data_IF_667081709750
#
_entry.id   IF_667081709750
#
_cell.length_a   1.000
_cell.length_b   1.000
_cell.length_c   1.000
_cell.angle_alpha   90.00
_cell.angle_beta   90.00
_cell.angle_gamma   90.00
#
_symmetry.space_group_name_H-M   'P 1'
#
loop_
_entity.id
_entity.type
_entity.pdbx_description
1 polymer ?
#
# COMPACT_ATOMS: atom_id res chain seq x y z
N UNK A 1 -24.36 -9.30 29.57
CA UNK A 1 -23.30 -10.27 28.53
C UNK A 1 -21.77 -8.87 27.86
N UNK A 2 -20.78 -8.85 28.85
CA UNK A 2 -19.95 -7.53 28.29
C UNK A 2 -19.47 -8.01 27.13
N UNK A 3 -19.73 -7.55 25.50
CA UNK A 3 -19.04 -7.56 24.74
C UNK A 3 -17.56 -8.00 24.50
N UNK A 4 -16.95 -9.39 24.88
CA UNK A 4 -15.41 -8.95 24.66
C UNK A 4 -14.94 -8.36 23.79
N UNK A 5 -14.30 -7.69 24.23
CA UNK A 5 -13.27 -6.70 23.26
C UNK A 5 -12.48 -6.83 22.40
N UNK A 6 -12.61 -7.10 21.33
CA UNK A 6 -12.15 -7.92 20.24
C UNK A 6 -11.02 -6.91 19.69
N UNK A 7 -9.70 -6.84 19.74
CA UNK A 7 -8.99 -5.69 19.52
C UNK A 7 -8.55 -5.38 18.51
N UNK A 8 -9.13 -6.32 17.34
CA UNK A 8 -8.92 -6.48 15.54
C UNK A 8 -10.52 -5.39 15.19
N UNK A 9 -11.53 -6.01 16.02
CA UNK A 9 -12.69 -5.07 15.59
C UNK A 9 -12.64 -3.49 15.85
N UNK A 10 -11.79 -3.56 16.92
CA UNK A 10 -11.68 -1.95 17.66
C UNK A 10 -10.62 -1.29 16.69
N UNK A 11 -9.33 -1.89 16.15
CA UNK A 11 -8.51 -1.26 15.63
C UNK A 11 -9.28 -0.99 14.04
N UNK A 12 -9.71 -2.64 13.02
CA UNK A 12 -10.37 -2.20 11.91
C UNK A 12 -11.56 -1.19 12.03
N UNK A 13 -12.34 -1.11 12.95
CA UNK A 13 -12.80 0.45 12.79
C UNK A 13 -12.83 1.59 12.58
N UNK A 14 -11.31 2.17 13.04
CA UNK A 14 -10.28 3.10 13.06
C UNK A 14 -10.44 3.81 11.82
N UNK A 15 -10.84 5.04 11.43
CA UNK A 15 -10.94 5.69 10.06
C UNK A 15 -9.31 6.12 9.69
N UNK A 16 -8.38 5.48 9.07
CA UNK A 16 -7.05 6.14 8.89
C UNK A 16 -6.89 7.12 7.34
N UNK A 17 -8.12 7.28 7.11
CA UNK A 17 -7.67 7.51 5.44
C UNK A 17 -7.37 9.28 5.95
N UNK A 18 -7.68 10.14 6.61
CA UNK A 18 -6.54 11.52 6.83
C UNK A 18 -4.92 11.29 6.70
N UNK A 19 -4.48 9.80 7.19
CA UNK A 19 -3.36 9.83 7.27
C UNK A 19 -2.58 8.63 6.34
N UNK A 20 -3.18 8.75 5.36
CA UNK A 20 -2.78 7.71 4.04
C UNK A 20 -2.31 9.11 3.23
N UNK A 21 -1.13 8.33 2.51
CA UNK A 21 -0.56 8.98 1.38
C UNK A 21 -0.64 8.08 0.35
N UNK A 22 -0.92 8.05 -0.62
CA UNK A 22 -1.12 7.52 -2.10
C UNK A 22 0.03 8.05 -3.13
N UNK A 23 1.27 7.12 -3.31
CA UNK A 23 2.24 7.10 -4.19
C UNK A 23 2.17 5.82 -5.27
N UNK A 24 2.02 6.00 -6.59
CA UNK A 24 2.96 5.33 -7.52
C UNK A 24 1.59 4.23 -7.39
N UNK A 25 0.52 4.72 -6.50
CA UNK A 25 -0.80 3.40 -6.59
C UNK A 25 -0.44 2.73 -5.50
N UNK A 26 0.16 2.44 -4.55
CA UNK A 26 0.21 2.16 -3.44
C UNK A 26 -0.33 3.17 -1.96
N UNK A 27 -0.92 2.91 -0.88
CA UNK A 27 -1.15 3.22 -0.12
C UNK A 27 -0.18 2.82 1.20
N UNK A 28 0.21 4.46 1.73
CA UNK A 28 0.81 4.49 2.51
C UNK A 28 0.77 4.93 3.94
N UNK A 29 0.38 4.28 4.90
CA UNK A 29 -0.19 5.07 6.50
C UNK A 29 1.30 5.40 7.05
N UNK A 30 0.94 6.85 7.50
CA UNK A 30 1.86 7.29 8.55
C UNK A 30 2.18 6.45 9.67
N UNK A 31 3.65 6.00 9.92
CA UNK A 31 4.17 4.97 10.68
C UNK A 31 4.15 5.45 11.96
N UNK A 32 4.46 6.97 12.38
CA UNK A 32 4.12 7.48 13.83
C UNK A 32 2.91 7.67 13.61
N UNK A 33 1.86 8.25 13.10
CA UNK A 33 0.54 8.11 13.82
C UNK A 33 -0.14 6.68 14.32
N UNK A 34 0.44 5.67 13.34
CA UNK A 34 0.19 4.72 13.53
C UNK A 34 0.40 3.80 14.99
N UNK A 35 1.45 4.14 15.20
CA UNK A 35 1.83 3.73 16.50
C UNK A 35 1.32 4.56 17.51
N UNK A 36 1.26 5.72 17.44
CA UNK A 36 0.22 6.72 17.94
C UNK A 36 -0.98 6.32 18.59
N UNK A 37 -2.09 5.97 16.91
CA UNK A 37 -3.16 5.59 17.95
C UNK A 37 -3.01 3.93 18.51
N UNK A 38 -2.57 3.16 18.00
CA UNK A 38 -2.22 1.72 19.13
C UNK A 38 -1.66 2.07 19.70
N UNK A 39 -0.61 2.79 20.76
CA UNK A 39 -0.25 2.90 21.83
C UNK A 39 -1.58 3.45 22.74
N UNK A 40 -1.87 4.62 22.50
CA UNK A 40 -3.40 5.32 22.86
C UNK A 40 -4.26 4.41 23.43
N UNK A 41 -4.63 2.96 22.68
CA UNK A 41 -5.25 1.77 23.04
C UNK A 41 -4.70 0.96 23.88
N UNK A 42 -3.50 0.65 23.99
CA UNK A 42 -2.95 -0.64 23.64
C UNK A 42 -1.27 -0.39 24.56
N UNK A 43 -1.77 0.50 25.84
CA UNK A 43 -0.25 1.17 26.27
C UNK A 43 1.04 0.15 26.63
N UNK A 44 0.85 -1.17 26.90
CA UNK A 44 1.26 -2.43 26.73
C UNK A 44 1.99 -2.86 25.55
N UNK A 45 1.17 -2.44 23.92
CA UNK A 45 1.79 -2.71 22.85
C UNK A 45 3.73 -2.51 22.30
N UNK A 46 4.63 -3.74 22.35
CA UNK A 46 5.41 -4.14 21.64
C UNK A 46 5.76 -4.43 20.57
N UNK A 47 6.77 -3.45 20.22
CA UNK A 47 7.39 -3.97 18.55
C UNK A 47 8.56 -4.38 18.69
N UNK A 48 9.32 -5.31 17.82
CA UNK A 48 11.22 -5.50 17.45
C UNK A 48 11.31 -5.49 15.77
N UNK A 49 12.17 -4.76 15.72
CA UNK A 49 12.89 -4.68 14.18
C UNK A 49 13.98 -6.13 14.81
N UNK A 50 13.87 -7.13 13.69
CA UNK A 50 14.51 -8.40 13.86
C UNK A 50 15.92 -7.75 13.33
N UNK A 51 16.97 -8.28 14.14
CA UNK A 51 18.65 -8.51 13.82
C UNK A 51 19.03 -9.21 13.53
N UNK A 52 19.88 -9.94 12.71
CA UNK A 52 20.59 -10.55 11.85
C UNK A 52 22.15 -10.79 11.84
N UNK A 53 23.48 -11.49 11.27
CA UNK A 53 24.62 -11.38 10.99
C UNK A 53 24.64 -9.76 11.87
N UNK A 54 25.85 -9.77 12.06
CA UNK A 54 26.27 -8.51 12.23
C UNK A 54 25.35 -7.31 12.90
N UNK A 55 24.59 -8.01 14.06
CA UNK A 55 23.27 -7.02 14.12
C UNK A 55 22.36 -6.05 13.37
N UNK A 56 22.48 -6.21 12.19
CA UNK A 56 21.87 -5.83 10.73
C UNK A 56 20.49 -6.10 10.85
N UNK A 57 19.77 -4.61 10.67
CA UNK A 57 18.02 -4.91 10.46
C UNK A 57 17.48 -5.64 9.67
N UNK A 58 18.47 -6.61 8.87
CA UNK A 58 17.65 -7.12 7.46
C UNK A 58 19.06 -8.35 7.33
N UNK A 59 18.31 -9.09 6.05
CA UNK A 59 19.10 -10.39 5.33
C UNK A 59 19.06 -9.86 4.26
N UNK A 60 20.10 -10.68 3.29
CA UNK A 60 20.61 -9.84 2.25
C UNK A 60 21.14 -11.52 1.61
N UNK A 61 19.99 -11.85 0.28
CA UNK A 61 20.54 -12.64 -0.58
C UNK A 61 20.81 -12.42 -2.28
N UNK A 62 22.09 -12.78 -2.57
CA UNK A 62 22.53 -12.20 -4.14
C UNK A 62 21.11 -12.04 -5.14
N UNK A 63 20.40 -13.17 -5.31
CA UNK A 63 19.36 -13.31 -6.53
C UNK A 63 17.66 -12.18 -5.69
N UNK A 64 17.65 -12.20 -4.73
CA UNK A 64 16.16 -11.90 -3.91
C UNK A 64 16.29 -10.26 -3.25
N UNK A 65 17.65 -9.87 -3.28
CA UNK A 65 17.66 -8.74 -2.95
C UNK A 65 17.95 -8.73 -0.84
N UNK A 66 17.80 -7.69 -0.47
CA UNK A 66 16.85 -7.39 1.10
C UNK A 66 16.36 -7.91 1.72
N UNK A 67 16.10 -7.87 2.59
CA UNK A 67 14.74 -8.48 3.66
C UNK A 67 14.21 -7.81 4.94
N UNK A 68 13.68 -7.23 5.31
CA UNK A 68 13.14 -6.78 6.52
C UNK A 68 12.26 -7.09 7.30
N UNK A 69 12.35 -7.76 8.45
CA UNK A 69 11.23 -8.38 9.44
C UNK A 69 11.07 -7.34 10.88
N UNK A 70 10.04 -7.26 11.61
CA UNK A 70 9.31 -6.85 12.67
C UNK A 70 8.48 -7.75 13.05
N UNK A 71 8.49 -8.07 14.23
CA UNK A 71 7.32 -8.34 15.45
C UNK A 71 6.23 -7.69 16.26
N UNK A 72 5.16 -7.46 16.40
CA UNK A 72 4.34 -6.88 16.53
C UNK A 72 3.42 -7.67 17.90
N UNK A 73 3.75 -7.13 19.37
CA UNK A 73 2.68 -8.08 20.53
C UNK A 73 2.12 -6.75 20.47
N UNK A 74 0.55 -7.66 20.86
CA UNK A 74 -0.79 -6.54 21.44
C UNK A 74 -1.51 -7.92 22.39
N UNK A 75 -1.77 -6.83 23.05
CA UNK A 75 -2.38 -7.91 24.17
C UNK A 75 -2.14 -9.33 24.64
N UNK A 76 -0.83 -10.02 24.44
CA UNK A 76 -0.37 -10.80 24.34
C UNK A 76 0.07 -11.76 22.97
N UNK A 77 -0.61 -11.20 22.05
CA UNK A 77 -0.61 -12.14 20.96
C UNK A 77 0.25 -10.82 19.95
N UNK A 78 1.40 -12.14 19.94
CA UNK A 78 2.62 -11.58 18.62
C UNK A 78 2.42 -11.83 16.98
N UNK A 79 2.45 -11.00 16.51
CA UNK A 79 2.64 -11.13 14.94
C UNK A 79 4.09 -10.99 13.90
N UNK A 80 4.25 -11.44 12.81
CA UNK A 80 5.45 -11.24 12.20
C UNK A 80 4.92 -10.77 11.00
N UNK A 81 5.67 -9.61 10.70
CA UNK A 81 5.95 -9.46 9.04
C UNK A 81 6.92 -9.07 8.42
N UNK A 82 6.81 -9.35 7.19
CA UNK A 82 8.36 -9.00 6.15
C UNK A 82 7.89 -8.26 4.76
N UNK A 83 9.08 -7.76 4.74
CA UNK A 83 9.00 -7.04 3.54
C UNK A 83 10.38 -7.55 2.60
N UNK A 84 10.23 -7.19 1.46
CA UNK A 84 11.35 -7.28 0.45
C UNK A 84 11.69 -5.61 0.11
N UNK A 85 12.88 -5.14 0.05
CA UNK A 85 13.56 -3.58 -0.10
C UNK A 85 13.61 -3.59 -1.49
N UNK A 86 12.73 -2.71 -2.28
CA UNK A 86 11.96 -2.13 -3.30
C UNK A 86 12.39 -0.92 -3.78
N UNK A 87 12.81 -0.73 -5.15
CA UNK A 87 12.49 0.58 -5.76
C UNK A 87 11.09 0.88 -5.84
N UNK A 88 11.08 2.35 -6.51
CA UNK A 88 9.70 2.69 -6.93
C UNK A 88 8.80 1.71 -7.76
N UNK A 89 9.17 0.81 -8.48
CA UNK A 89 8.80 -0.47 -9.87
C UNK A 89 8.57 -1.18 -9.30
N UNK A 90 8.90 -1.47 -7.81
CA UNK A 90 8.68 -3.21 -7.27
C UNK A 90 9.79 -4.00 -7.32
N UNK A 91 11.03 -3.93 -7.91
CA UNK A 91 11.80 -4.27 -8.45
C UNK A 91 13.14 -4.28 -7.13
N UNK A 92 13.35 -5.48 -6.87
CA UNK A 92 14.11 -5.53 -5.79
C UNK A 92 15.44 -5.06 -6.14
N UNK A 93 16.05 -4.45 -4.89
CA UNK A 93 17.13 -3.84 -4.60
C UNK A 93 18.10 -4.23 -4.16
N UNK A 94 18.94 -4.82 -4.68
CA UNK A 94 20.38 -5.44 -4.43
C UNK A 94 21.63 -4.42 -3.89
N UNK A 95 22.97 -4.86 -3.57
CA UNK A 95 24.08 -4.54 -3.17
C UNK A 95 24.49 -3.63 -4.32
N UNK A 96 24.51 -3.91 -5.62
CA UNK A 96 25.06 -3.59 -6.94
C UNK A 96 23.61 -2.76 -7.84
N UNK A 97 24.35 -1.80 -8.73
CA UNK A 97 23.39 -1.85 -9.18
C UNK A 97 23.07 -2.53 -10.83
N UNK A 98 21.82 -3.13 -11.33
CA UNK A 98 21.64 -3.99 -12.47
C UNK A 98 20.46 -3.18 -13.02
N UNK A 99 20.26 -3.29 -14.52
CA UNK A 99 19.28 -3.06 -15.82
C UNK A 99 18.40 -4.22 -15.99
N UNK A 100 16.91 -3.88 -15.93
CA UNK A 100 16.28 -4.70 -16.88
C UNK A 100 15.72 -4.12 -18.28
N UNK A 101 14.90 -4.88 -19.18
CA UNK A 101 14.33 -4.53 -20.25
C UNK A 101 12.55 -4.64 -19.79
N UNK A 102 12.07 -3.14 -20.11
CA UNK A 102 10.96 -3.52 -20.31
C UNK A 102 10.12 -2.98 -21.96
N UNK A 103 9.41 -3.85 -22.39
CA UNK A 103 8.48 -3.48 -23.45
C UNK A 103 7.34 -2.13 -23.02
N UNK A 104 7.83 -1.21 -24.31
CA UNK A 104 6.63 0.01 -24.26
C UNK A 104 5.34 -0.99 -24.95
N UNK A 105 4.38 -0.92 -23.95
CA UNK A 105 2.82 -1.78 -25.12
C UNK A 105 2.54 -0.99 -26.17
N UNK A 106 3.18 0.23 -26.04
CA UNK A 106 2.25 1.20 -26.81
C UNK A 106 3.33 1.84 -27.87
N UNK A 107 4.40 1.60 -27.53
CA UNK A 107 4.98 1.28 -29.45
C UNK A 107 6.04 0.35 -29.58
N UNK A 108 5.69 -0.61 -28.83
CA UNK A 108 6.11 -2.25 -28.81
C UNK A 108 8.07 -2.20 -29.10
N UNK A 109 8.44 -0.68 -28.57
CA UNK A 109 10.17 -1.08 -28.15
C UNK A 109 10.70 -1.16 -26.86
N UNK A 110 11.95 -1.98 -26.43
CA UNK A 110 12.18 -2.21 -25.60
C UNK A 110 13.16 -1.11 -24.93
N UNK A 111 12.85 -0.91 -23.78
CA UNK A 111 13.62 0.38 -22.97
C UNK A 111 14.05 -0.15 -22.17
N UNK A 112 15.29 -0.04 -21.86
CA UNK A 112 16.28 -0.45 -20.61
C UNK A 112 16.08 0.27 -19.46
N UNK A 113 16.19 -0.34 -18.18
CA UNK A 113 15.81 1.00 -16.95
C UNK A 113 16.89 0.21 -16.04
N UNK A 114 16.94 1.23 -14.61
CA UNK A 114 18.34 0.76 -14.05
C UNK A 114 17.62 1.10 -12.91
N UNK A 115 17.98 -0.04 -11.89
CA UNK A 115 17.97 -0.30 -10.55
C UNK A 115 18.67 0.13 -9.88
N UNK A 116 19.13 1.59 -8.97
CA UNK A 116 19.92 1.32 -8.00
C UNK A 116 20.56 0.20 -7.14
N UNK A 117 21.76 0.49 -6.62
CA UNK A 117 21.58 -0.38 -4.94
C UNK A 117 20.85 0.02 -4.04
N UNK A 118 20.62 -0.95 -3.03
CA UNK A 118 20.01 -0.32 -1.96
C UNK A 118 21.10 0.34 -0.75
N UNK A 119 20.08 1.49 -0.48
CA UNK A 119 20.94 2.31 0.94
C UNK A 119 20.30 2.01 1.98
N UNK A 120 20.93 2.23 3.40
CA UNK A 120 20.20 2.11 4.83
C UNK A 120 19.02 3.45 4.83
N UNK A 121 18.68 4.18 4.13
CA UNK A 121 17.39 4.88 3.85
C UNK A 121 16.64 3.72 3.20
N UNK A 122 16.14 3.16 2.33
CA UNK A 122 15.67 2.25 1.82
C UNK A 122 15.41 1.21 2.73
N UNK A 123 16.15 0.78 3.37
CA UNK A 123 16.13 -0.23 4.36
C UNK A 123 15.07 0.31 5.83
N UNK A 124 15.65 1.28 6.20
CA UNK A 124 14.98 2.26 6.83
C UNK A 124 13.18 2.36 6.93
N UNK A 125 13.52 2.99 5.28
CA UNK A 125 11.87 3.66 4.85
C UNK A 125 11.22 1.88 4.79
N UNK A 126 11.77 1.04 4.36
CA UNK A 126 10.96 -0.46 4.43
C UNK A 126 10.32 -1.30 5.71
N UNK A 127 11.46 -0.91 6.84
CA UNK A 127 11.23 -1.13 8.19
C UNK A 127 10.19 -0.69 8.59
N UNK A 128 9.85 0.79 8.43
CA UNK A 128 8.53 1.64 8.96
C UNK A 128 7.33 1.03 8.19
N UNK A 129 7.67 1.15 6.91
CA UNK A 129 6.29 -0.12 6.18
C UNK A 129 5.94 -1.36 6.81
N UNK A 130 7.20 -2.45 7.02
CA UNK A 130 6.99 -3.23 7.22
C UNK A 130 6.37 -3.37 8.81
N UNK A 131 6.44 -2.36 9.55
CA UNK A 131 5.80 -2.21 10.63
C UNK A 131 4.49 -1.72 10.71
N UNK A 132 4.19 -1.10 9.91
CA UNK A 132 3.08 -0.40 9.52
C UNK A 132 2.09 -1.76 8.98
N UNK A 133 2.50 -2.33 7.98
CA UNK A 133 1.93 -3.67 7.98
C UNK A 133 1.91 -4.59 8.53
N UNK A 134 2.61 -4.48 9.44
CA UNK A 134 2.28 -5.55 11.34
C UNK A 134 0.89 -5.33 11.87
N UNK A 135 0.95 -3.94 11.92
CA UNK A 135 -0.28 -3.19 12.63
C UNK A 135 -1.55 -3.71 11.48
N UNK A 136 -1.57 -3.22 10.63
CA UNK A 136 -2.82 -4.09 9.65
C UNK A 136 -3.14 -5.28 10.07
N UNK A 137 -2.28 -6.02 10.31
CA UNK A 137 -2.40 -7.70 10.84
C UNK A 137 -3.24 -7.71 12.10
N UNK A 138 -3.13 -6.60 12.46
CA UNK A 138 -3.98 -6.56 14.52
C UNK A 138 -5.41 -5.78 14.17
N UNK A 139 -5.59 -5.44 12.56
CA UNK A 139 -6.81 -4.56 11.85
C UNK A 139 -6.91 -2.96 11.34
N UNK A 140 -5.53 -2.30 11.81
CA UNK A 140 -5.53 -0.48 11.66
C UNK A 140 -5.24 -0.88 10.62
N UNK A 141 -6.07 -0.24 9.98
CA UNK A 141 -5.90 0.39 8.29
C UNK A 141 -5.95 -1.04 7.29
N UNK A 142 -5.95 -1.97 7.78
CA UNK A 142 -6.22 -3.19 6.74
C UNK A 142 -6.68 -3.32 5.91
N UNK A 143 -8.01 -2.51 5.48
CA UNK A 143 -8.64 -2.00 4.06
C UNK A 143 -7.78 -1.43 3.31
N UNK A 144 -6.82 -0.36 3.73
CA UNK A 144 -5.98 0.28 2.48
C UNK A 144 -5.29 -0.61 1.89
N UNK A 145 -4.93 -1.43 1.97
CA UNK A 145 -3.90 -2.24 1.32
C UNK A 145 -4.98 -3.11 0.43
N UNK A 146 -6.10 -3.22 0.49
CA UNK A 146 -7.03 -4.01 -0.16
C UNK A 146 -6.62 -3.71 -1.81
N UNK A 147 -6.36 -5.01 -2.76
CA UNK A 147 -5.79 -4.43 -4.18
C UNK A 147 -4.81 -4.41 -4.57
N UNK A 148 -3.68 -4.38 -3.43
CA UNK A 148 -2.44 -3.73 -3.68
C UNK A 148 -1.62 -5.18 -4.68
N UNK A 149 -1.92 -6.49 -3.98
CA UNK A 149 -1.00 -7.28 -4.58
C UNK A 149 -2.03 -8.30 -6.41
N UNK A 150 -2.63 -7.24 -6.71
CA UNK A 150 -3.48 -7.41 -7.99
C UNK A 150 -2.27 -7.31 -9.06
N UNK A 151 -2.52 -8.38 -9.86
CA UNK A 151 -1.79 -8.41 -11.28
C UNK A 151 -1.77 -7.00 -11.25
N UNK A 152 -0.36 -6.11 -12.27
CA UNK A 152 -0.62 -5.38 -12.95
C UNK A 152 -1.44 -5.17 -14.06
N UNK A 153 -2.26 -6.12 -14.99
CA UNK A 153 -3.24 -5.98 -15.99
C UNK A 153 -4.33 -5.84 -14.90
N UNK A 154 -4.72 -6.45 -13.72
CA UNK A 154 -6.31 -5.82 -13.06
C UNK A 154 -6.23 -4.59 -12.27
N UNK A 155 -4.81 -4.46 -12.10
CA UNK A 155 -4.46 -2.85 -11.97
C UNK A 155 -4.80 -1.66 -12.24
N UNK A 156 -4.74 -1.98 -13.31
CA UNK A 156 -4.64 -0.89 -14.45
C UNK A 156 -5.97 -1.33 -15.55
N UNK A 157 -7.23 -1.90 -15.47
CA UNK A 157 -7.81 -2.59 -15.72
C UNK A 157 -8.85 -1.10 -15.83
N UNK A 158 -9.83 -1.06 -17.26
CA UNK A 158 -10.67 0.23 -17.50
C UNK A 158 -11.90 0.11 -16.76
N UNK A 159 -12.34 1.24 -16.78
CA UNK A 159 -14.16 1.17 -16.62
C UNK A 159 -15.04 0.57 -17.23
N UNK A 160 -15.87 -0.42 -17.10
CA UNK A 160 -16.59 -0.93 -17.47
C UNK A 160 -17.94 0.18 -17.92
N UNK A 161 -18.76 0.22 -19.10
CA UNK A 161 -19.67 0.50 -19.56
C UNK A 161 -20.91 0.60 -18.38
N UNK A 162 -20.83 -0.40 -17.84
CA UNK A 162 -21.81 -1.29 -16.89
C UNK A 162 -21.73 0.65 -15.80
N UNK A 163 -20.36 0.29 -15.17
CA UNK A 163 -19.68 1.93 -14.20
C UNK A 163 -20.01 2.59 -14.94
N UNK A 164 -19.47 3.17 -16.09
CA UNK A 164 -19.73 4.41 -16.37
C UNK A 164 -21.47 5.10 -16.22
N UNK A 165 -22.56 4.63 -16.79
CA UNK A 165 -23.73 4.64 -16.78
C UNK A 165 -24.05 4.73 -15.05
N UNK A 166 -23.69 3.96 -14.40
CA UNK A 166 -24.10 4.23 -12.68
C UNK A 166 -23.13 5.62 -12.49
N UNK A 167 -22.19 5.82 -12.86
CA UNK A 167 -21.47 6.90 -12.48
C UNK A 167 -22.27 8.37 -12.90
N UNK A 168 -22.54 7.99 -14.06
CA UNK A 168 -23.53 9.09 -14.57
C UNK A 168 -24.90 9.55 -14.38
N UNK A 169 -25.39 8.81 -13.31
CA UNK A 169 -26.32 8.84 -12.45
C UNK A 169 -26.14 9.15 -11.05
N UNK A 170 -25.47 8.91 -10.83
CA UNK A 170 -24.56 9.31 -9.06
C UNK A 170 -23.77 10.44 -9.28
N UNK A 171 -23.13 11.02 -10.16
CA UNK A 171 -22.59 12.14 -10.30
C UNK A 171 -23.34 13.16 -10.97
N UNK A 172 -23.58 14.24 -10.79
CA UNK A 172 -24.26 15.43 -11.42
C UNK A 172 -23.12 15.68 -12.76
N UNK A 173 -23.41 16.22 -13.98
CA UNK A 173 -22.79 16.16 -15.49
C UNK A 173 -21.76 17.73 -15.14
N UNK A 174 -22.01 18.65 -14.10
CA UNK A 174 -20.49 19.97 -13.74
C UNK A 174 -19.92 19.04 -12.99
N UNK A 175 -20.19 18.27 -11.85
CA UNK A 175 -19.05 17.36 -10.86
C UNK A 175 -18.43 16.01 -11.95
N UNK A 176 -18.32 15.71 -12.89
CA UNK A 176 -17.62 14.48 -13.44
C UNK A 176 -16.46 15.40 -13.54
N UNK A 177 -15.83 16.64 -14.36
CA UNK A 177 -14.54 16.54 -13.79
C UNK A 177 -13.70 17.07 -12.66
N UNK A 178 -14.28 17.36 -11.85
CA UNK A 178 -14.10 17.55 -10.11
C UNK A 178 -13.45 16.25 -9.80
N UNK A 179 -14.20 14.79 -10.39
CA UNK A 179 -14.52 13.76 -9.65
C UNK A 179 -13.09 13.16 -10.72
N UNK A 180 -12.92 13.25 -11.96
CA UNK A 180 -11.71 12.78 -12.81
C UNK A 180 -10.24 13.73 -12.76
N UNK A 181 -10.46 15.22 -12.21
CA UNK A 181 -9.47 15.43 -11.49
C UNK A 181 -9.11 14.77 -10.13
N UNK A 182 -10.05 14.82 -9.55
CA UNK A 182 -9.67 13.70 -8.15
C UNK A 182 -9.25 12.31 -8.11
N UNK A 183 -9.60 11.48 -9.01
CA UNK A 183 -8.75 10.42 -9.36
C UNK A 183 -7.77 10.78 -10.38
N UNK A 184 -7.15 11.54 -10.86
CA UNK A 184 -6.10 11.96 -11.58
C UNK A 184 -5.86 11.01 -13.06
N UNK A 185 -7.17 11.32 -13.71
CA UNK A 185 -7.43 10.43 -14.97
C UNK A 185 -6.70 11.85 -15.74
N UNK A 186 -6.11 11.41 -16.44
CA UNK A 186 -5.07 12.42 -17.50
C UNK A 186 -5.82 12.77 -18.64
N UNK A 187 -6.35 11.91 -19.33
CA UNK A 187 -7.19 12.51 -20.73
C UNK A 187 -8.49 13.42 -20.35
N UNK A 188 -9.01 13.79 -19.18
CA UNK A 188 -9.87 14.10 -18.69
C UNK A 188 -11.23 13.29 -19.44
N UNK A 189 -11.04 12.01 -19.78
CA UNK A 189 -12.10 11.37 -20.10
C UNK A 189 -12.78 10.09 -19.09
N UNK A 190 -14.04 10.16 -18.84
CA UNK A 190 -14.64 8.83 -18.05
C UNK A 190 -14.28 7.13 -18.05
N UNK A 191 -14.09 7.18 -19.92
CA UNK A 191 -13.37 6.08 -20.05
C UNK A 191 -12.01 5.19 -19.75
N UNK A 192 -11.48 6.36 -19.49
CA UNK A 192 -10.02 6.23 -19.02
C UNK A 192 -9.60 5.86 -17.36
N UNK A 193 -10.88 5.86 -16.57
CA UNK A 193 -11.23 6.31 -15.51
C UNK A 193 -10.15 4.31 -15.33
N UNK A 194 -10.00 4.34 -14.45
CA UNK A 194 -9.42 2.82 -13.36
C UNK A 194 -10.85 2.26 -12.79
N UNK A 195 -11.01 0.94 -13.32
CA UNK A 195 -11.93 0.29 -12.44
C UNK A 195 -12.03 0.32 -11.18
N UNK A 196 -10.84 -0.17 -10.80
CA UNK A 196 -11.03 0.72 -8.96
C UNK A 196 -11.61 1.81 -8.42
N UNK A 197 -11.05 3.15 -9.85
CA UNK A 197 -11.29 3.95 -9.01
C UNK A 197 -13.13 4.52 -9.29
N UNK A 198 -13.71 3.68 -10.12
CA UNK A 198 -15.20 3.59 -10.58
C UNK A 198 -15.69 3.08 -9.61
N UNK A 199 -15.59 1.59 -9.17
CA UNK A 199 -16.02 0.96 -8.20
C UNK A 199 -16.38 2.38 -6.78
N UNK A 200 -15.14 3.01 -6.45
CA UNK A 200 -14.41 4.20 -5.32
C UNK A 200 -16.17 4.76 -5.37
N UNK A 201 -16.20 5.67 -6.35
CA UNK A 201 -17.21 6.48 -7.07
C UNK A 201 -18.25 6.16 -6.21
N UNK A 202 -18.54 4.55 -7.21
CA UNK A 202 -20.38 4.58 -7.16
C UNK A 202 -20.41 3.86 -5.66
N UNK A 203 -19.80 3.36 -4.61
CA UNK A 203 -19.88 2.88 -3.50
C UNK A 203 -20.08 4.18 -2.35
N UNK A 204 -19.07 5.31 -2.82
CA UNK A 204 -19.39 6.59 -1.89
C UNK A 204 -21.07 7.14 -2.68
N UNK A 205 -21.14 7.44 -3.54
CA UNK A 205 -22.06 8.22 -4.05
C UNK A 205 -23.55 6.83 -3.33
N UNK A 206 -23.62 6.29 -3.73
CA UNK A 206 -24.75 5.35 -3.48
C UNK A 206 -25.00 4.94 -1.85
N UNK A 207 -24.08 5.48 -1.17
CA UNK A 207 -24.81 5.57 0.55
C UNK A 207 -25.23 7.00 1.29
#
# INVERSE_FOLDING_TARGET
>A
MEKEKNYFTELYSLNVNENVEKKEGLSYLSWSWAVAEILKKYPDMTYEILRFENNLPYTYDEKTGYMVFTKVTIEGITREMWLPVMDSKNKAMLDHEYTYEVKNWKTGEIVEKTVAPATMFDINKTIMRCLTKNFAMFGLGLYIYAGEDLPEEEQNKKITEEQIKQIKKLVAEDKIEDMLTYYKVKSMKIVDMLYKDALEVIERKSK
#
